data_IF_676669428230
#
_entry.id   IF_676669428230
#
_cell.length_a   1.000
_cell.length_b   1.000
_cell.length_c   1.000
_cell.angle_alpha   90.00
_cell.angle_beta   90.00
_cell.angle_gamma   90.00
#
_symmetry.space_group_name_H-M   'P 1'
#
loop_
_entity.id
_entity.type
_entity.pdbx_description
1 polymer ?
#
# COMPACT_ATOMS: atom_id res chain seq x y z
N UNK A 1 -63.65 -35.68 -21.82
CA UNK A 1 -64.31 -34.63 -21.43
C UNK A 1 -63.67 -33.77 -20.53
N UNK A 2 -62.42 -33.52 -20.12
CA UNK A 2 -61.95 -32.59 -19.39
C UNK A 2 -60.36 -32.10 -19.14
N UNK A 3 -59.85 -31.48 -20.04
CA UNK A 3 -58.52 -31.02 -20.42
C UNK A 3 -58.12 -30.33 -18.61
N UNK A 4 -57.70 -31.69 -18.09
CA UNK A 4 -56.94 -30.65 -16.86
C UNK A 4 -55.42 -29.71 -17.29
N UNK A 5 -55.80 -28.65 -17.28
CA UNK A 5 -54.48 -27.24 -17.28
C UNK A 5 -53.74 -27.60 -16.05
N UNK A 6 -52.74 -28.54 -16.44
CA UNK A 6 -51.85 -28.57 -15.43
C UNK A 6 -50.94 -27.67 -15.33
N UNK A 7 -50.85 -26.13 -14.73
CA UNK A 7 -50.23 -25.33 -14.80
C UNK A 7 -48.85 -25.54 -13.67
N UNK A 8 -47.66 -25.96 -14.56
CA UNK A 8 -46.60 -25.84 -14.10
C UNK A 8 -46.10 -24.86 -13.79
N UNK A 9 -46.08 -24.16 -12.53
CA UNK A 9 -45.43 -23.20 -11.84
C UNK A 9 -43.87 -23.60 -11.87
N UNK A 10 -43.08 -23.37 -12.87
CA UNK A 10 -41.77 -23.63 -12.68
C UNK A 10 -41.27 -22.17 -11.34
N UNK A 11 -41.26 -22.41 -10.46
CA UNK A 11 -40.51 -21.34 -9.48
C UNK A 11 -38.96 -21.55 -9.51
N UNK A 12 -38.56 -20.77 -10.28
CA UNK A 12 -37.28 -20.27 -10.21
C UNK A 12 -36.68 -19.45 -8.98
N UNK A 13 -36.07 -20.52 -8.18
CA UNK A 13 -35.27 -20.17 -7.43
C UNK A 13 -33.95 -19.36 -8.15
N UNK A 14 -33.67 -18.36 -7.94
CA UNK A 14 -32.80 -17.86 -8.45
C UNK A 14 -31.87 -17.61 -7.09
N UNK A 15 -31.33 -18.62 -7.17
CA UNK A 15 -30.58 -18.52 -5.96
C UNK A 15 -29.07 -17.72 -6.74
N UNK A 16 -29.26 -15.82 -6.20
CA UNK A 16 -28.28 -15.27 -6.34
C UNK A 16 -26.92 -15.37 -5.35
N UNK A 17 -26.53 -16.08 -5.27
CA UNK A 17 -25.16 -16.25 -4.79
C UNK A 17 -23.77 -15.10 -4.95
N UNK A 18 -24.19 -13.82 -4.04
CA UNK A 18 -23.53 -12.82 -4.15
C UNK A 18 -21.83 -13.50 -3.29
N UNK A 19 -21.08 -13.87 -4.20
CA UNK A 19 -19.91 -13.63 -3.36
C UNK A 19 -18.98 -12.53 -3.43
N UNK A 20 -19.31 -12.14 -2.34
CA UNK A 20 -18.44 -10.53 -1.52
C UNK A 20 -17.18 -11.53 -0.89
N UNK A 21 -15.95 -11.14 -2.09
CA UNK A 21 -14.88 -10.92 -1.17
C UNK A 21 -15.14 -9.45 -0.57
N UNK A 22 -15.24 -10.10 1.16
CA UNK A 22 -15.21 -8.60 1.60
C UNK A 22 -13.65 -7.90 1.76
N UNK A 23 -13.95 -7.18 1.27
CA UNK A 23 -12.75 -5.98 1.79
C UNK A 23 -11.75 -6.14 1.56
N UNK A 24 -10.68 -5.84 2.27
CA UNK A 24 -9.43 -5.79 2.39
C UNK A 24 -8.14 -6.87 3.05
N UNK A 25 -8.71 -7.73 1.69
CA UNK A 25 -7.69 -8.61 1.32
C UNK A 25 -6.40 -7.82 0.43
N UNK A 26 -5.85 -7.21 0.72
CA UNK A 26 -4.78 -6.58 0.45
C UNK A 26 -3.70 -7.20 -0.32
N UNK A 27 -3.40 -8.00 0.66
CA UNK A 27 -2.26 -9.14 0.39
C UNK A 27 -2.80 -10.52 -1.14
N UNK A 28 -3.57 -10.22 -1.73
CA UNK A 28 -4.26 -10.68 -2.60
C UNK A 28 -3.75 -9.80 -4.22
N UNK A 29 -3.44 -8.68 -3.94
CA UNK A 29 -4.24 -7.68 -4.70
C UNK A 29 -2.44 -7.00 -5.08
N UNK A 30 -2.07 -7.24 -5.93
CA UNK A 30 -0.53 -6.51 -7.08
C UNK A 30 -0.53 -5.53 -7.52
N UNK A 31 -1.76 -4.79 -7.16
CA UNK A 31 -1.61 -3.61 -7.12
C UNK A 31 -2.42 -2.75 -5.87
N UNK A 32 -1.10 -1.45 -5.74
CA UNK A 32 -1.65 -1.05 -3.70
C UNK A 32 -2.27 0.06 -4.55
N UNK A 33 -2.05 1.41 -3.64
CA UNK A 33 -2.41 2.73 -3.79
C UNK A 33 -1.93 3.09 -4.90
N UNK A 34 -2.40 4.08 -6.16
CA UNK A 34 -2.02 4.42 -7.11
C UNK A 34 -1.10 3.64 -7.88
N UNK A 35 -1.44 2.66 -7.69
CA UNK A 35 -1.37 1.84 -8.99
C UNK A 35 0.22 1.33 -8.78
N UNK A 36 0.96 1.45 -7.24
CA UNK A 36 2.01 0.53 -7.42
C UNK A 36 1.90 -0.46 -6.85
N UNK A 37 2.64 -1.47 -7.50
CA UNK A 37 2.96 -2.72 -7.43
C UNK A 37 4.15 -3.40 -6.56
N UNK A 38 4.00 -4.70 -6.08
CA UNK A 38 5.40 -5.21 -5.10
C UNK A 38 6.21 -5.52 -5.94
N UNK A 39 7.20 -5.26 -5.64
CA UNK A 39 8.48 -5.53 -6.60
C UNK A 39 8.55 -4.55 -7.53
N UNK A 40 8.45 -3.61 -7.75
CA UNK A 40 8.80 -2.11 -8.37
C UNK A 40 9.70 -1.09 -7.37
N UNK A 41 10.54 -0.42 -8.53
CA UNK A 41 11.53 0.49 -7.69
C UNK A 41 10.52 1.74 -6.93
N UNK A 42 11.25 1.62 -5.70
CA UNK A 42 10.56 2.61 -4.79
C UNK A 42 10.46 4.29 -5.46
N UNK A 43 11.47 4.79 -6.12
CA UNK A 43 11.59 5.75 -6.72
C UNK A 43 10.39 5.98 -7.95
N UNK A 44 10.08 4.81 -8.18
CA UNK A 44 8.59 4.78 -9.44
C UNK A 44 7.17 4.92 -8.92
N UNK A 45 7.32 3.73 -7.57
CA UNK A 45 6.00 3.88 -6.92
C UNK A 45 6.14 5.50 -6.36
N UNK A 46 7.09 5.81 -5.34
CA UNK A 46 6.81 7.33 -5.06
C UNK A 46 6.31 8.15 -5.83
N UNK A 47 6.74 8.63 -6.75
CA UNK A 47 6.23 9.08 -8.29
C UNK A 47 4.76 9.48 -8.52
N UNK A 48 4.56 7.65 -8.55
CA UNK A 48 2.90 7.66 -8.98
C UNK A 48 2.03 7.79 -7.51
N UNK A 49 2.55 7.55 -6.56
CA UNK A 49 2.28 8.18 -5.07
C UNK A 49 1.56 9.87 -5.09
N UNK A 50 2.97 10.61 -4.93
CA UNK A 50 2.93 12.10 -5.52
C UNK A 50 1.70 12.32 -6.26
N UNK A 51 2.09 11.85 -7.54
CA UNK A 51 1.07 12.25 -8.45
C UNK A 51 -0.65 11.87 -8.49
N UNK A 52 -0.77 10.88 -7.59
CA UNK A 52 -1.94 10.80 -6.87
C UNK A 52 -3.15 11.24 -6.01
N UNK A 53 -1.29 12.60 -5.81
CA UNK A 53 -1.93 13.08 -4.48
C UNK A 53 -1.62 12.93 -2.89
N UNK A 54 -0.71 11.99 -3.13
CA UNK A 54 -0.22 11.29 -1.55
C UNK A 54 0.97 12.31 -1.07
N UNK A 55 1.09 12.76 -0.01
CA UNK A 55 1.92 13.67 0.04
C UNK A 55 3.28 12.48 1.41
N UNK A 56 3.87 12.71 0.87
CA UNK A 56 5.24 12.22 1.66
C UNK A 56 5.20 12.98 3.32
N UNK A 57 5.26 12.50 4.32
CA UNK A 57 5.13 12.63 5.79
C UNK A 57 6.44 12.74 6.01
N UNK A 58 6.90 13.69 6.70
CA UNK A 58 8.18 14.06 7.46
C UNK A 58 8.45 13.25 8.57
N UNK A 59 9.00 12.51 8.73
CA UNK A 59 9.06 11.74 10.04
C UNK A 59 10.43 12.27 10.67
N UNK A 60 11.76 13.40 10.42
CA UNK A 60 12.93 13.75 11.31
C UNK A 60 13.06 15.08 11.38
N UNK A 61 11.69 15.63 11.05
CA UNK A 61 12.15 17.01 10.55
C UNK A 61 12.93 18.11 11.87
N UNK A 62 12.60 17.15 13.50
CA UNK A 62 13.09 18.43 14.05
C UNK A 62 13.99 17.64 15.25
N UNK A 63 13.78 16.13 15.07
CA UNK A 63 13.74 15.14 16.27
C UNK A 63 15.79 15.15 15.50
N UNK A 64 16.69 15.59 15.14
CA UNK A 64 17.74 15.47 15.40
C UNK A 64 18.24 13.93 14.84
N UNK A 65 17.50 13.14 14.04
CA UNK A 65 17.59 11.98 13.52
C UNK A 65 18.98 12.24 12.39
N UNK A 66 19.92 10.54 12.89
CA UNK A 66 20.97 11.09 12.09
C UNK A 66 20.90 9.80 11.03
N UNK A 67 20.51 9.89 10.02
CA UNK A 67 21.13 9.27 8.68
C UNK A 67 22.07 8.28 8.79
N UNK A 68 21.92 6.73 8.16
CA UNK A 68 23.17 5.83 8.07
C UNK A 68 22.90 5.21 7.46
N UNK A 69 23.90 4.45 6.54
CA UNK A 69 23.72 3.41 5.38
C UNK A 69 23.05 4.19 4.10
N UNK A 70 21.69 3.37 3.71
CA UNK A 70 20.81 3.79 2.53
C UNK A 70 20.21 5.20 3.16
N UNK A 71 19.99 5.30 4.46
CA UNK A 71 19.17 5.98 4.52
C UNK A 71 20.15 7.64 4.28
N UNK A 72 21.06 7.76 4.37
CA UNK A 72 21.71 8.76 3.54
C UNK A 72 21.62 8.72 2.28
N UNK A 73 21.27 7.95 1.60
CA UNK A 73 21.67 7.83 0.51
C UNK A 73 19.53 9.03 -0.08
N UNK A 74 18.81 8.13 0.81
CA UNK A 74 17.17 8.79 0.95
C UNK A 74 16.86 9.84 1.10
N UNK A 75 17.74 9.92 2.32
CA UNK A 75 18.05 11.80 2.80
C UNK A 75 17.78 12.36 1.70
N UNK A 76 19.58 12.28 1.13
CA UNK A 76 20.35 13.47 0.19
C UNK A 76 19.19 13.53 -1.37
N UNK A 77 18.33 12.36 -1.72
CA UNK A 77 17.17 13.04 -2.54
C UNK A 77 15.92 13.22 -2.19
N UNK A 78 16.03 14.10 -0.81
CA UNK A 78 14.83 14.59 -0.17
C UNK A 78 13.60 13.35 0.17
N UNK A 79 13.72 12.17 0.22
CA UNK A 79 12.94 10.98 1.30
C UNK A 79 12.85 11.68 2.16
N UNK A 80 12.31 12.64 2.73
CA UNK A 80 12.27 13.04 4.33
C UNK A 80 11.00 12.18 5.07
N UNK A 81 10.35 11.65 4.22
CA UNK A 81 9.39 10.28 4.60
C UNK A 81 9.87 9.16 5.49
N UNK A 82 11.27 9.12 5.19
CA UNK A 82 11.61 7.80 5.69
C UNK A 82 11.77 7.46 7.24
N UNK A 83 11.30 6.66 7.61
CA UNK A 83 11.07 6.60 9.08
C UNK A 83 12.59 5.80 9.56
N UNK A 84 12.55 4.95 9.03
CA UNK A 84 14.30 3.93 9.33
C UNK A 84 14.25 2.81 8.20
N UNK A 85 15.66 2.50 8.58
CA UNK A 85 15.82 1.60 7.97
C UNK A 85 16.75 0.37 8.56
N UNK A 86 16.72 -0.72 8.68
CA UNK A 86 17.31 -2.24 9.55
C UNK A 86 18.98 -2.16 8.59
N UNK A 87 19.46 -2.60 9.48
CA UNK A 87 21.04 -2.53 8.98
C UNK A 87 21.51 -4.04 8.07
N UNK A 88 20.67 -4.78 9.23
CA UNK A 88 20.82 -6.21 8.36
C UNK A 88 20.34 -7.09 7.58
N UNK A 89 18.90 -6.25 7.35
CA UNK A 89 18.46 -6.81 5.85
C UNK A 89 17.76 -5.67 4.50
N UNK A 90 18.17 -4.09 5.06
CA UNK A 90 18.53 -3.09 4.08
C UNK A 90 16.95 -3.04 3.94
N UNK A 91 15.48 -2.99 5.17
CA UNK A 91 14.53 -2.89 4.49
C UNK A 91 14.35 -1.68 5.34
N UNK A 92 13.37 -0.38 4.69
CA UNK A 92 13.17 0.73 5.07
C UNK A 92 11.57 0.49 4.72
N UNK A 93 11.19 1.55 6.25
CA UNK A 93 9.86 2.18 5.78
C UNK A 93 9.79 3.50 5.81
N UNK A 94 8.83 3.65 4.70
CA UNK A 94 8.29 5.24 4.58
C UNK A 94 6.56 5.08 5.02
N UNK A 95 6.41 6.63 4.80
CA UNK A 95 5.20 7.41 5.11
C UNK A 95 4.43 8.26 4.36
N UNK A 96 3.47 7.80 3.98
CA UNK A 96 2.55 8.92 3.03
C UNK A 96 1.16 9.23 3.82
N UNK A 97 0.69 10.42 3.59
CA UNK A 97 -0.39 10.48 3.79
C UNK A 97 -1.60 11.39 2.59
N UNK A 98 -3.02 11.27 2.24
CA UNK A 98 -3.40 11.48 1.64
C UNK A 98 -5.09 11.77 2.26
N UNK A 99 -5.20 12.97 2.62
CA UNK A 99 -6.73 13.31 3.00
C UNK A 99 -7.43 11.99 4.26
N UNK A 100 -6.63 12.40 5.40
CA UNK A 100 -6.35 11.67 6.22
C UNK A 100 -6.04 10.16 6.57
N UNK A 101 -5.46 9.96 5.30
CA UNK A 101 -5.48 8.18 5.40
C UNK A 101 -3.98 8.08 5.45
N UNK A 102 -3.40 6.78 6.08
CA UNK A 102 -2.09 7.11 6.22
C UNK A 102 -1.25 6.35 5.15
N UNK A 103 -0.47 5.54 4.89
CA UNK A 103 0.09 4.65 4.36
C UNK A 103 1.56 4.50 4.45
N UNK A 104 1.79 3.34 4.72
CA UNK A 104 3.08 2.82 4.78
C UNK A 104 3.97 1.85 4.23
N UNK A 105 4.96 2.20 3.09
CA UNK A 105 5.76 1.29 2.38
C UNK A 105 7.06 1.24 3.26
N UNK A 106 6.93 -0.66 2.60
CA UNK A 106 7.99 -1.36 3.44
C UNK A 106 8.82 -1.49 1.85
N UNK A 107 10.00 -1.15 2.54
CA UNK A 107 10.91 -1.67 0.76
C UNK A 107 12.32 -2.63 1.00
N UNK A 108 12.76 -2.75 0.15
CA UNK A 108 14.20 -4.18 0.54
C UNK A 108 14.95 -3.27 -0.36
N UNK A 109 16.35 -3.16 -0.13
CA UNK A 109 17.65 -2.58 -0.97
C UNK A 109 18.96 -1.86 -0.13
N UNK A 110 20.31 -2.10 -1.10
CA UNK A 110 21.20 -1.62 -0.22
C UNK A 110 21.38 -0.03 -0.96
N UNK A 111 20.73 -0.05 -2.24
CA UNK A 111 21.23 1.03 -2.90
C UNK A 111 19.85 1.66 -2.97
N UNK A 112 19.77 3.20 -3.35
CA UNK A 112 18.49 4.03 -3.11
C UNK A 112 18.00 3.74 -4.73
N UNK A 113 18.77 3.76 -5.84
CA UNK A 113 17.95 3.27 -7.53
C UNK A 113 17.43 2.04 -7.63
N UNK A 114 18.31 1.05 -6.73
CA UNK A 114 17.72 -0.81 -6.56
C UNK A 114 16.57 -0.67 -5.59
N UNK A 115 16.47 -0.03 -4.81
CA UNK A 115 15.13 -0.35 -3.86
C UNK A 115 13.90 -0.68 -4.43
N UNK A 116 12.90 -1.55 -3.89
CA UNK A 116 11.78 -1.96 -4.20
C UNK A 116 11.12 -2.59 -3.28
N UNK A 117 9.54 -1.97 -3.59
CA UNK A 117 8.81 -2.06 -2.69
C UNK A 117 8.38 -3.52 -2.28
N UNK A 118 7.90 -3.93 -0.92
CA UNK A 118 8.21 -4.87 -0.80
C UNK A 118 6.54 -5.53 -0.05
N UNK A 119 6.08 -4.86 0.34
CA UNK A 119 5.07 -4.47 1.27
C UNK A 119 4.02 -2.73 1.03
N UNK A 120 2.46 -3.05 1.48
CA UNK A 120 2.58 -1.77 1.65
C UNK A 120 1.20 -1.58 2.67
N UNK A 121 0.74 -0.86 3.69
CA UNK A 121 -0.32 -0.98 4.37
C UNK A 121 -0.86 0.35 4.83
N UNK A 122 -2.08 0.19 5.28
CA UNK A 122 -2.81 1.22 5.77
C UNK A 122 -2.87 1.66 7.42
N UNK A 123 -1.19 2.04 7.03
CA UNK A 123 -0.77 1.99 8.90
C UNK A 123 -0.07 3.70 9.00
N UNK A 124 -0.54 3.97 9.93
CA UNK A 124 0.09 5.55 10.32
C UNK A 124 1.55 5.19 11.14
N UNK A 125 2.08 6.40 11.31
CA UNK A 125 3.66 6.52 12.27
C UNK A 125 3.08 6.52 13.36
N UNK A 126 3.71 5.85 14.21
CA UNK A 126 3.65 5.97 15.67
C UNK A 126 3.47 7.22 15.71
N UNK A 127 2.86 7.70 16.58
CA UNK A 127 3.02 8.92 17.33
C UNK A 127 4.02 9.11 18.76
N UNK A 128 5.48 9.76 18.24
CA UNK A 128 5.98 9.76 19.61
C UNK A 128 5.53 10.91 20.08
N UNK A 129 5.31 10.50 21.93
CA UNK A 129 4.95 11.50 22.90
C UNK A 129 5.85 11.82 23.78
#
# INVERSE_FOLDING_TARGET
MKASALVLVAVYCMGISEAFAGGSQASNDKHGPAGIVIGERLVAARAKLVKQGWKPTPMHATDGYVYSGVEKELAAHKFFELDTCSFDSSRCILYYAKKGTCLRIDTRGEQFNAMTVTRWTRECPETTQ
#
